data_IF_588521452960
#
_entry.id   IF_588521452960
#
_cell.length_a   1.000
_cell.length_b   1.000
_cell.length_c   1.000
_cell.angle_alpha   90.00
_cell.angle_beta   90.00
_cell.angle_gamma   90.00
#
_symmetry.space_group_name_H-M   'P 1'
#
loop_
_entity.id
_entity.type
_entity.pdbx_description
1 polymer ?
#
# COMPACT_ATOMS: atom_id res chain seq x y z
N UNK A 1 13.38 -23.65 -4.57
CA UNK A 1 12.69 -23.95 -5.79
C UNK A 1 10.85 -23.48 -4.55
N UNK A 2 10.12 -22.59 -5.03
CA UNK A 2 9.03 -22.18 -4.96
C UNK A 2 7.80 -23.36 -5.21
N UNK A 3 7.65 -23.92 -4.46
CA UNK A 3 6.65 -24.86 -4.89
C UNK A 3 5.06 -24.45 -4.75
N UNK A 4 4.97 -24.63 -6.15
CA UNK A 4 3.32 -23.85 -6.06
C UNK A 4 1.95 -25.30 -5.48
N UNK A 5 1.75 -25.73 -4.68
CA UNK A 5 0.88 -26.85 -4.57
C UNK A 5 -0.80 -26.03 -4.84
N UNK A 6 -1.43 -26.41 -6.32
CA UNK A 6 -2.68 -26.56 -6.23
C UNK A 6 -4.15 -27.14 -5.36
N UNK A 7 -3.25 -28.02 -4.53
CA UNK A 7 -4.28 -28.46 -3.45
C UNK A 7 -4.06 -27.90 -2.29
N UNK A 8 -3.62 -27.30 -2.01
CA UNK A 8 -3.37 -26.52 -0.45
C UNK A 8 -4.87 -26.60 0.10
N UNK A 9 -4.25 -27.18 1.59
CA UNK A 9 -5.92 -26.97 2.02
C UNK A 9 -6.56 -25.40 2.30
N UNK A 10 -5.87 -24.64 2.35
CA UNK A 10 -5.70 -22.73 2.25
C UNK A 10 -6.66 -22.57 0.81
N UNK A 11 -6.75 -23.28 -0.29
CA UNK A 11 -7.08 -23.01 -1.69
C UNK A 11 -8.83 -23.49 -1.45
N UNK A 12 -8.91 -24.37 -0.47
CA UNK A 12 -10.16 -25.22 -0.47
C UNK A 12 -11.12 -24.29 0.99
N UNK A 13 -10.79 -23.31 1.46
CA UNK A 13 -11.03 -22.58 2.70
C UNK A 13 -11.09 -21.23 2.19
N UNK A 14 -10.34 -20.65 1.09
CA UNK A 14 -10.82 -19.42 0.78
C UNK A 14 -12.08 -18.55 0.36
N UNK A 15 -12.75 -17.63 1.06
CA UNK A 15 -14.34 -17.33 1.05
C UNK A 15 -13.77 -15.94 0.20
N UNK A 16 -12.51 -15.12 -0.47
CA UNK A 16 -12.40 -14.02 -0.37
C UNK A 16 -11.24 -13.32 0.67
N UNK A 17 -10.64 -12.23 0.54
CA UNK A 17 -10.28 -11.61 1.12
C UNK A 17 -11.42 -11.05 1.90
N UNK A 18 -11.31 -10.71 3.31
CA UNK A 18 -12.65 -9.64 3.74
C UNK A 18 -12.14 -8.33 3.18
N UNK A 19 -12.98 -7.04 3.86
CA UNK A 19 -12.78 -6.00 3.18
C UNK A 19 -13.51 -5.66 4.06
N UNK A 20 -13.23 -3.43 4.20
CA UNK A 20 -14.26 -2.65 4.80
C UNK A 20 -15.43 -2.82 3.72
N UNK A 21 -16.60 -1.86 4.47
CA UNK A 21 -17.48 -1.61 3.51
C UNK A 21 -16.87 -0.19 2.78
N UNK A 22 -17.15 0.08 1.51
CA UNK A 22 -16.30 1.45 1.38
C UNK A 22 -16.85 2.47 1.49
N UNK A 23 -16.46 3.78 2.18
CA UNK A 23 -17.20 5.00 2.31
C UNK A 23 -15.98 6.16 1.86
N UNK A 24 -17.02 7.14 1.23
CA UNK A 24 -16.54 8.38 0.74
C UNK A 24 -15.34 9.11 1.62
N UNK A 25 -15.76 8.84 2.68
CA UNK A 25 -14.65 9.81 3.88
C UNK A 25 -13.53 9.31 3.60
N UNK A 26 -12.74 7.80 2.85
CA UNK A 26 -11.65 7.44 2.75
C UNK A 26 -11.05 7.68 1.21
N UNK A 27 -11.51 8.64 0.75
CA UNK A 27 -11.82 9.54 -0.67
C UNK A 27 -10.72 10.90 -0.37
N UNK A 28 -9.38 11.37 -0.54
CA UNK A 28 -9.20 11.99 -0.50
C UNK A 28 -8.48 12.70 -1.84
N UNK A 29 -8.38 13.79 -2.23
CA UNK A 29 -8.00 15.10 -2.98
C UNK A 29 -6.46 15.09 -2.26
N UNK A 30 -5.41 14.83 -2.66
CA UNK A 30 -3.84 15.08 -2.50
C UNK A 30 -3.43 15.95 -3.80
N UNK A 31 -2.26 16.63 -3.53
CA UNK A 31 -1.25 17.58 -4.30
C UNK A 31 0.00 16.69 -4.59
N UNK A 32 0.41 16.28 -5.81
CA UNK A 32 1.42 15.73 -6.22
C UNK A 32 2.65 16.51 -6.54
N UNK A 33 3.30 16.17 -5.57
CA UNK A 33 4.68 17.50 -6.11
C UNK A 33 5.93 16.10 -6.99
N UNK A 34 6.67 16.23 -7.43
CA UNK A 34 7.27 15.24 -8.43
C UNK A 34 8.96 15.76 -7.90
N UNK A 35 9.50 14.59 -7.87
CA UNK A 35 11.02 14.76 -7.65
C UNK A 35 11.84 14.93 -8.72
N UNK A 36 13.01 15.83 -8.53
CA UNK A 36 13.67 16.49 -9.86
C UNK A 36 14.23 15.22 -10.58
N UNK A 37 14.38 14.00 -9.67
CA UNK A 37 15.18 12.82 -10.19
C UNK A 37 14.49 11.49 -9.60
N UNK A 38 14.00 10.64 -10.16
CA UNK A 38 13.88 9.56 -9.24
C UNK A 38 14.69 9.28 -8.30
N UNK A 39 14.56 8.65 -6.75
CA UNK A 39 15.32 8.97 -5.82
C UNK A 39 14.82 7.50 -5.42
N UNK A 40 15.95 5.97 -5.48
CA UNK A 40 15.77 4.93 -5.16
C UNK A 40 16.01 4.97 -3.89
N UNK A 41 14.62 4.64 -3.29
CA UNK A 41 14.29 3.86 -1.61
C UNK A 41 14.58 2.41 -1.55
N UNK A 42 15.43 2.08 -0.65
CA UNK A 42 15.45 0.62 -0.25
C UNK A 42 14.66 1.00 0.97
N UNK A 43 13.66 -0.46 0.31
CA UNK A 43 12.68 -0.61 1.80
C UNK A 43 13.34 -1.80 2.29
N UNK A 44 13.41 -1.93 3.34
CA UNK A 44 13.72 -3.96 4.11
C UNK A 44 12.36 -4.47 3.80
N UNK A 45 12.86 -5.84 3.62
CA UNK A 45 12.26 -7.18 3.51
C UNK A 45 11.68 -7.55 4.54
N UNK A 46 10.38 -8.08 4.78
CA UNK A 46 10.06 -9.32 6.20
C UNK A 46 11.07 -10.08 6.43
N UNK A 47 12.39 -10.44 5.30
CA UNK A 47 13.26 -11.16 5.90
C UNK A 47 14.43 -10.39 5.90
N UNK A 48 15.47 -10.56 7.25
CA UNK A 48 16.44 -9.86 7.50
C UNK A 48 17.22 -10.22 6.04
N UNK A 49 17.89 -9.03 6.06
CA UNK A 49 19.32 -8.75 4.52
C UNK A 49 18.72 -9.02 3.20
N UNK A 50 17.65 -8.61 2.54
CA UNK A 50 16.90 -8.47 1.61
C UNK A 50 16.68 -6.80 1.44
N UNK A 51 16.73 -6.43 1.09
CA UNK A 51 16.78 -5.17 0.21
C UNK A 51 15.43 -5.17 -1.22
N UNK A 52 14.49 -4.05 -0.90
CA UNK A 52 14.07 -3.57 -2.46
C UNK A 52 14.13 -2.27 -2.53
N UNK A 53 14.37 -1.91 -3.83
CA UNK A 53 14.60 -0.58 -4.37
C UNK A 53 13.53 -0.58 -5.26
N UNK A 54 12.37 0.10 -4.54
CA UNK A 54 11.00 1.18 -5.74
C UNK A 54 12.38 2.79 -5.90
N UNK A 55 11.45 3.20 -6.69
CA UNK A 55 11.46 4.27 -7.66
C UNK A 55 10.75 5.06 -7.04
N UNK A 56 10.96 6.18 -6.43
CA UNK A 56 10.10 7.29 -5.57
C UNK A 56 10.00 8.06 -6.68
N UNK A 57 9.08 8.71 -6.72
CA UNK A 57 9.23 9.80 -8.24
C UNK A 57 8.31 11.37 -7.62
N UNK A 58 8.12 10.81 -6.12
CA UNK A 58 7.68 12.11 -5.79
C UNK A 58 7.05 11.64 -4.39
N UNK A 59 6.00 13.07 -3.52
CA UNK A 59 5.19 13.30 -2.39
C UNK A 59 4.20 13.46 -3.07
N UNK A 60 3.24 12.88 -1.80
CA UNK A 60 1.69 13.37 -2.22
C UNK A 60 1.06 13.68 -0.86
N UNK A 61 1.03 15.10 -1.09
CA UNK A 61 0.27 15.92 0.38
C UNK A 61 -1.17 15.94 -0.07
N UNK A 62 -1.74 15.41 0.91
CA UNK A 62 -3.31 15.33 1.65
C UNK A 62 -4.08 15.47 2.72
N UNK A 63 -5.65 15.86 2.83
CA UNK A 63 -5.75 15.78 4.42
C UNK A 63 -6.86 14.13 4.31
N UNK A 64 -6.73 13.43 5.27
CA UNK A 64 -7.68 12.42 5.06
C UNK A 64 -8.47 12.51 6.60
N UNK A 65 -9.80 12.63 6.65
CA UNK A 65 -10.36 12.73 7.70
C UNK A 65 -9.77 14.32 8.82
N UNK A 66 -9.51 14.89 8.31
CA UNK A 66 -8.77 16.35 9.38
C UNK A 66 -7.69 15.93 9.86
N UNK A 67 -6.66 15.47 9.46
CA UNK A 67 -5.85 14.80 9.73
C UNK A 67 -4.74 14.89 8.23
N UNK A 68 -4.10 16.39 8.00
CA UNK A 68 -3.11 16.20 7.55
C UNK A 68 -1.94 15.03 7.10
N UNK A 69 -1.44 14.44 6.08
CA UNK A 69 -0.92 13.51 5.87
C UNK A 69 0.20 14.03 4.76
N UNK A 70 1.13 12.61 4.66
CA UNK A 70 1.96 12.85 3.32
C UNK A 70 2.60 11.53 3.21
N UNK A 71 2.31 10.88 1.64
CA UNK A 71 2.66 9.61 1.28
C UNK A 71 4.04 9.82 0.35
N UNK A 72 4.97 9.01 0.04
CA UNK A 72 6.00 9.19 -1.25
C UNK A 72 5.45 8.10 -1.95
N UNK A 73 5.13 8.54 -3.27
CA UNK A 73 4.77 7.83 -4.88
C UNK A 73 5.90 6.81 -5.58
N UNK A 74 5.41 6.03 -5.52
CA UNK A 74 6.57 5.01 -6.41
C UNK A 74 6.01 4.55 -7.80
N UNK A 75 6.85 5.20 -8.64
CA UNK A 75 6.49 4.83 -10.44
C UNK A 75 6.31 2.79 -10.35
N UNK A 76 5.21 2.56 -11.38
CA UNK A 76 5.45 1.82 -12.13
C UNK A 76 5.62 1.84 -13.62
N UNK A 77 6.05 0.45 -14.00
CA UNK A 77 6.16 0.68 -15.67
C UNK A 77 5.18 1.01 -16.56
N UNK A 78 4.28 0.75 -16.29
CA UNK A 78 2.76 1.27 -17.06
C UNK A 78 2.66 2.92 -16.91
N UNK A 79 3.38 3.37 -15.62
CA UNK A 79 3.30 5.24 -15.83
C UNK A 79 2.33 5.56 -14.69
N UNK A 80 1.83 4.17 -13.93
CA UNK A 80 1.21 4.30 -13.00
C UNK A 80 1.84 4.66 -11.66
N UNK A 81 1.16 5.24 -10.82
CA UNK A 81 1.96 5.18 -9.16
C UNK A 81 1.23 4.43 -8.94
N UNK A 82 1.98 3.81 -7.36
CA UNK A 82 1.34 3.17 -6.36
C UNK A 82 2.10 3.58 -4.78
N UNK A 83 1.46 3.77 -3.83
CA UNK A 83 1.86 3.82 -2.80
C UNK A 83 1.83 2.80 -1.66
N UNK A 84 2.76 2.37 -0.96
CA UNK A 84 2.89 1.60 -0.02
C UNK A 84 3.09 2.24 1.36
N UNK A 85 1.67 1.80 2.12
CA UNK A 85 1.52 2.21 3.38
C UNK A 85 1.70 1.72 4.31
N UNK A 86 1.98 1.83 5.43
CA UNK A 86 0.58 1.15 7.18
C UNK A 86 -0.05 2.60 7.69
N UNK A 87 -0.67 2.14 8.49
CA UNK A 87 -1.74 3.06 9.38
C UNK A 87 -2.21 2.35 10.62
N UNK A 88 -2.59 3.29 11.27
CA UNK A 88 -3.24 2.60 12.97
C UNK A 88 -3.66 1.08 12.76
N UNK A 89 -4.40 0.70 11.92
CA UNK A 89 -5.24 -0.88 11.89
C UNK A 89 -4.15 -1.79 11.43
N UNK A 90 -2.61 -1.30 10.57
CA UNK A 90 -1.96 -2.34 10.50
C UNK A 90 -1.76 -3.44 11.72
N UNK A 91 -1.77 -4.88 11.78
CA UNK A 91 -1.31 -5.55 12.38
C UNK A 91 -2.70 -5.21 13.59
N UNK A 92 -3.68 -4.81 13.42
CA UNK A 92 -4.60 -5.17 14.60
C UNK A 92 -6.09 -5.48 13.51
N UNK A 93 -6.56 -4.91 12.53
CA UNK A 93 -7.42 -5.33 11.59
C UNK A 93 -6.71 -5.45 10.28
N UNK A 94 -5.73 -5.16 9.77
CA UNK A 94 -5.38 -4.99 8.28
C UNK A 94 -3.88 -5.90 8.28
N UNK A 95 -3.13 -6.07 7.52
CA UNK A 95 -1.98 -7.15 7.57
C UNK A 95 -1.21 -5.92 7.73
N UNK A 96 0.31 -6.27 8.88
CA UNK A 96 0.86 -5.71 9.36
C UNK A 96 2.32 -5.22 8.51
N UNK A 97 2.50 -5.37 7.58
CA UNK A 97 3.79 -5.31 6.69
C UNK A 97 3.71 -3.44 6.32
N UNK A 98 2.49 -3.99 4.80
CA UNK A 98 2.09 -2.31 4.01
C UNK A 98 0.43 -2.97 3.45
N UNK A 99 0.04 -1.64 3.24
CA UNK A 99 -1.10 -2.07 1.91
C UNK A 99 -0.64 -1.53 0.83
N UNK A 100 -1.11 -1.75 -0.05
CA UNK A 100 -0.56 -0.67 -1.71
C UNK A 100 -2.07 -0.18 -2.16
N UNK A 101 -1.66 1.38 -2.12
CA UNK A 101 -2.86 2.04 -3.36
C UNK A 101 -2.22 2.06 -4.44
N UNK A 102 -3.22 1.86 -5.60
CA UNK A 102 -2.74 2.04 -7.24
C UNK A 102 -3.05 3.98 -7.00
N UNK A 103 -2.74 4.38 -7.38
CA UNK A 103 -3.01 6.04 -7.85
C UNK A 103 -2.60 6.43 -9.45
N UNK A 104 -3.58 6.67 -9.53
CA UNK A 104 -3.53 7.34 -11.28
C UNK A 104 -2.66 8.65 -11.31
N UNK A 105 -2.05 8.79 -12.28
CA UNK A 105 -1.26 10.04 -12.58
C UNK A 105 -1.96 11.24 -12.05
N UNK A 106 -0.91 12.32 -11.71
CA UNK A 106 -2.00 13.72 -11.59
C UNK A 106 -2.09 13.93 -12.65
N UNK A 107 -3.22 15.38 -12.31
CA UNK A 107 -4.14 16.03 -13.51
C UNK A 107 -3.54 16.73 -14.19
N UNK A 108 -4.04 17.82 -14.65
CA UNK A 108 -3.36 19.15 -15.37
C UNK A 108 -3.05 19.81 -14.40
N UNK A 109 -3.48 20.21 -13.21
CA UNK A 109 -3.24 20.78 -11.87
C UNK A 109 -2.41 20.48 -11.18
N UNK A 110 -1.93 19.00 -11.19
CA UNK A 110 -1.10 18.37 -10.57
C UNK A 110 -1.62 17.79 -9.32
N UNK A 111 -3.01 17.73 -9.12
CA UNK A 111 -3.72 17.18 -8.36
C UNK A 111 -4.15 15.53 -8.59
N UNK A 112 -3.88 14.26 -7.64
CA UNK A 112 -4.43 12.99 -7.43
C UNK A 112 -5.50 12.52 -6.84
N UNK A 113 -6.62 11.18 -6.67
CA UNK A 113 -7.10 11.07 -6.55
C UNK A 113 -6.36 9.66 -5.25
N UNK A 114 -6.71 10.07 -3.77
CA UNK A 114 -6.36 8.75 -3.16
C UNK A 114 -7.85 8.21 -2.89
N UNK A 115 -8.21 6.61 -3.48
CA UNK A 115 -8.78 5.97 -2.77
C UNK A 115 -8.88 5.11 -2.16
N UNK A 116 -8.96 5.14 -0.52
CA UNK A 116 -8.19 4.37 0.40
C UNK A 116 -9.27 2.88 0.17
N UNK A 117 -10.03 2.95 -0.27
CA UNK A 117 -11.64 2.07 -0.35
C UNK A 117 -10.99 0.73 -0.94
N UNK A 118 -9.76 1.74 -1.78
CA UNK A 118 -8.99 0.32 -3.34
C UNK A 118 -7.79 -0.16 -2.50
N UNK A 119 -7.56 0.00 -1.63
CA UNK A 119 -6.23 -0.48 -0.92
C UNK A 119 -5.96 -1.99 -0.74
N UNK A 120 -5.27 -2.51 -1.52
CA UNK A 120 -5.14 -3.87 -1.07
C UNK A 120 -3.52 -4.55 -0.72
N UNK A 121 -4.07 -5.51 -0.07
CA UNK A 121 -2.86 -6.47 0.25
C UNK A 121 -1.61 -6.72 -0.92
N UNK A 122 -0.32 -6.67 0.14
CA UNK A 122 0.67 -7.18 -0.57
C UNK A 122 0.39 -8.76 -0.57
N UNK A 123 1.17 -9.80 -2.04
CA UNK A 123 1.03 -10.97 -2.11
C UNK A 123 1.60 -11.51 -1.04
N UNK A 124 2.76 -10.99 0.11
CA UNK A 124 2.98 -11.28 1.59
C UNK A 124 1.96 -12.09 1.94
N UNK A 125 0.82 -10.74 2.03
CA UNK A 125 -0.23 -11.32 3.14
C UNK A 125 -0.90 -12.37 3.72
N UNK A 126 -0.68 -13.14 2.27
CA UNK A 126 -1.04 -14.62 2.00
C UNK A 126 -0.09 -15.69 2.78
N UNK A 127 0.78 -15.47 2.54
CA UNK A 127 1.94 -16.25 3.45
C UNK A 127 3.44 -16.10 3.92
N UNK A 128 3.99 -16.43 4.75
CA UNK A 128 5.18 -15.95 5.68
C UNK A 128 6.68 -16.05 4.90
N UNK A 129 6.12 -17.22 3.55
CA UNK A 129 7.55 -17.16 2.94
C UNK A 129 7.97 -15.99 1.81
N UNK A 130 6.95 -15.18 1.93
CA UNK A 130 7.77 -14.35 0.81
C UNK A 130 7.69 -12.89 1.55
N UNK A 131 9.02 -12.35 0.50
CA UNK A 131 10.16 -10.82 0.76
C UNK A 131 9.11 -9.86 0.40
N UNK A 132 7.91 -9.17 1.00
CA UNK A 132 7.49 -8.07 0.75
C UNK A 132 8.62 -7.10 1.38
N UNK A 133 7.90 -6.03 0.64
CA UNK A 133 8.31 -4.53 1.12
C UNK A 133 7.81 -4.07 2.00
N UNK A 134 8.60 -3.73 3.17
CA UNK A 134 7.97 -3.02 4.39
C UNK A 134 7.78 -1.21 3.57
N UNK A 135 6.82 -1.16 4.14
CA UNK A 135 6.61 0.72 3.40
C UNK A 135 7.44 1.63 4.42
N UNK A 136 8.23 2.20 3.70
CA UNK A 136 9.00 3.26 3.87
C UNK A 136 8.37 4.04 5.42
N UNK A 137 9.42 4.19 6.59
CA UNK A 137 8.84 5.02 7.58
C UNK A 137 8.20 5.72 7.25
N UNK A 138 8.52 6.73 6.83
CA UNK A 138 7.55 8.06 6.08
C UNK A 138 6.42 7.84 5.67
N UNK A 139 6.04 6.35 4.88
CA UNK A 139 4.58 6.18 4.83
C UNK A 139 3.79 5.19 5.98
N UNK A 140 4.04 6.14 7.14
CA UNK A 140 2.96 5.54 8.00
C UNK A 140 2.22 7.05 8.51
N UNK A 141 1.20 6.39 7.94
CA UNK A 141 -0.18 6.99 8.43
C UNK A 141 -0.47 6.76 10.11
N UNK A 142 -0.79 8.10 10.52
CA UNK A 142 -1.37 8.29 12.01
C UNK A 142 -2.57 7.31 12.62
N UNK A 143 -3.30 7.61 11.38
CA UNK A 143 -4.88 7.51 11.36
C UNK A 143 -5.40 6.18 10.81
N UNK A 144 -6.62 5.43 11.76
CA UNK A 144 -6.86 4.38 11.31
C UNK A 144 -7.68 4.24 10.08
N UNK A 145 -6.95 3.83 8.62
CA UNK A 145 -7.59 3.36 8.24
C UNK A 145 -8.86 2.75 7.80
N UNK A 146 -9.64 2.47 8.11
CA UNK A 146 -10.63 1.77 8.07
C UNK A 146 -11.65 1.61 6.60
N UNK A 147 -10.76 1.51 5.43
CA UNK A 147 -10.76 1.34 4.28
C UNK A 147 -10.35 -0.10 2.92
N UNK A 148 -10.64 -0.73 2.49
CA UNK A 148 -10.26 -1.53 1.40
C UNK A 148 -9.84 -3.08 2.26
N UNK A 149 -9.30 -3.70 1.58
CA UNK A 149 -8.34 -4.71 2.29
C UNK A 149 -8.23 -5.19 4.04
N UNK A 150 -8.50 -6.07 4.84
CA UNK A 150 -7.98 -6.32 5.75
C UNK A 150 -7.24 -7.31 6.22
N UNK A 151 -6.80 -8.22 6.91
CA UNK A 151 -6.04 -9.05 7.01
C UNK A 151 -6.70 -10.09 6.41
N UNK A 152 -5.82 -11.29 5.52
CA UNK A 152 -6.39 -12.11 5.21
C UNK A 152 -6.38 -13.66 5.67
N UNK A 153 -5.66 -13.35 7.14
CA UNK A 153 -4.96 -14.73 7.62
C UNK A 153 -6.45 -14.81 9.06
N UNK A 154 -7.09 -13.81 9.10
CA UNK A 154 -7.92 -13.67 10.63
C UNK A 154 -9.11 -14.08 10.00
#
# INVERSE_FOLDING_TARGET
MRVHDPRSPHLAEFGGIPTYEPDERWCATGTFTPFQHPVTMTTGAVVAGLEHHHSAVGTIDFDLTGTAARLTAFARPDGSMHLLFTDATSGVTTYPGARSLAVVGPDESGQVVLDFNRAANLPCSFTDFATCPVAPPENRLAVAVEAGEQDPRR
#
